data_IF_563132027880
#
_entry.id   IF_563132027880
#
_cell.length_a   1.000
_cell.length_b   1.000
_cell.length_c   1.000
_cell.angle_alpha   90.00
_cell.angle_beta   90.00
_cell.angle_gamma   90.00
#
_symmetry.space_group_name_H-M   'P 1'
#
loop_
_entity.id
_entity.type
_entity.pdbx_description
1 polymer ?
#
# COMPACT_ATOMS: atom_id res chain seq x y z
N UNK A 1 12.04 -19.59 3.86
CA UNK A 1 13.09 -19.02 5.12
C UNK A 1 13.26 -17.09 4.39
N UNK A 2 12.23 -16.47 3.92
CA UNK A 2 12.13 -15.24 3.42
C UNK A 2 11.98 -14.31 4.05
N UNK A 3 11.70 -14.49 5.64
CA UNK A 3 11.04 -12.86 6.88
C UNK A 3 11.99 -11.71 6.80
N UNK A 4 13.28 -12.08 6.88
CA UNK A 4 14.20 -11.50 7.30
C UNK A 4 14.47 -10.25 6.64
N UNK A 5 14.88 -10.79 5.12
CA UNK A 5 15.20 -9.62 4.23
C UNK A 5 14.22 -8.71 3.70
N UNK A 6 13.09 -8.87 4.11
CA UNK A 6 11.76 -8.23 3.21
C UNK A 6 11.58 -7.32 4.47
N UNK A 7 11.61 -7.64 6.10
CA UNK A 7 11.47 -6.38 6.77
C UNK A 7 12.38 -5.29 7.24
N UNK A 8 13.43 -5.64 6.49
CA UNK A 8 14.95 -4.73 6.50
C UNK A 8 14.89 -3.81 5.35
N UNK A 9 14.22 -3.79 4.45
CA UNK A 9 13.66 -3.58 3.10
C UNK A 9 12.61 -2.80 3.46
N UNK A 10 11.00 -2.92 4.13
CA UNK A 10 10.30 -1.79 4.43
C UNK A 10 10.71 -0.94 5.55
N UNK A 11 11.35 -0.99 6.69
CA UNK A 11 11.87 0.06 7.31
C UNK A 11 12.69 1.24 6.73
N UNK A 12 13.57 0.63 5.84
CA UNK A 12 14.03 1.33 5.10
C UNK A 12 13.14 2.46 3.68
N UNK A 13 12.37 1.94 3.51
CA UNK A 13 11.32 2.50 2.02
C UNK A 13 10.46 3.54 3.30
N UNK A 14 10.49 3.24 4.94
CA UNK A 14 9.38 4.25 5.90
C UNK A 14 10.38 5.12 5.95
N UNK A 15 11.76 5.10 6.38
CA UNK A 15 12.41 6.04 6.70
C UNK A 15 12.71 7.27 5.69
N UNK A 16 12.99 6.78 3.93
CA UNK A 16 13.03 7.33 3.17
C UNK A 16 12.05 8.07 3.00
N UNK A 17 10.74 7.16 2.49
CA UNK A 17 9.63 7.79 2.92
C UNK A 17 9.14 9.10 3.73
N UNK A 18 9.38 9.19 5.10
CA UNK A 18 9.16 10.24 5.93
C UNK A 18 10.50 11.38 5.76
N UNK A 19 11.24 10.91 5.36
CA UNK A 19 12.51 11.84 4.79
C UNK A 19 12.38 12.65 3.91
N UNK A 20 11.53 12.05 2.99
CA UNK A 20 10.98 13.02 1.83
C UNK A 20 9.35 12.91 1.49
N UNK A 21 9.19 13.60 2.34
CA UNK A 21 7.45 14.05 3.11
C UNK A 21 6.48 13.00 2.02
N UNK A 22 6.80 11.64 1.75
CA UNK A 22 6.15 11.40 0.81
C UNK A 22 4.51 11.15 1.32
N UNK A 23 3.35 11.61 0.29
CA UNK A 23 2.01 11.60 0.82
C UNK A 23 1.17 10.37 0.64
N UNK A 24 1.51 9.51 0.12
CA UNK A 24 0.50 8.23 -0.10
C UNK A 24 1.93 6.93 -0.11
N UNK A 25 1.12 5.85 0.46
CA UNK A 25 1.57 4.76 0.30
C UNK A 25 0.31 3.80 -0.15
N UNK A 26 0.97 2.58 -0.85
CA UNK A 26 -0.06 1.65 -0.93
C UNK A 26 0.15 0.22 -0.84
N UNK A 27 -0.77 -0.12 -0.37
CA UNK A 27 -0.87 -1.27 0.24
C UNK A 27 -1.66 -2.41 -0.72
N UNK A 28 -0.79 -3.92 -0.22
CA UNK A 28 -1.38 -5.37 -0.27
C UNK A 28 -1.93 -5.32 0.42
N UNK A 29 -2.00 -5.56 1.59
CA UNK A 29 -2.92 -5.78 2.97
C UNK A 29 -3.45 -4.78 3.78
N UNK A 30 -4.49 -4.17 4.35
CA UNK A 30 -4.91 -3.31 5.03
C UNK A 30 -4.17 -2.96 6.49
N UNK A 31 -3.58 -4.55 6.94
CA UNK A 31 -2.97 -4.65 8.59
C UNK A 31 -1.70 -4.05 7.93
N UNK A 32 -0.86 -3.92 7.29
CA UNK A 32 0.13 -3.38 6.99
C UNK A 32 0.54 -1.95 7.56
N UNK A 33 -1.19 -1.14 7.53
CA UNK A 33 -0.76 -0.10 7.91
C UNK A 33 -0.02 0.76 9.38
N UNK A 34 -0.30 -0.40 10.15
CA UNK A 34 0.64 -0.38 11.55
C UNK A 34 2.05 -0.10 11.53
N UNK A 35 2.50 -0.20 10.20
CA UNK A 35 3.80 0.43 10.44
C UNK A 35 4.62 1.62 9.57
N UNK A 36 3.01 2.26 9.37
CA UNK A 36 3.31 3.57 8.67
C UNK A 36 2.45 3.84 9.54
N UNK A 37 1.62 3.95 10.79
CA UNK A 37 0.84 5.09 11.10
C UNK A 37 1.77 6.28 11.71
N UNK A 38 1.15 7.40 11.07
CA UNK A 38 1.86 8.59 11.68
C UNK A 38 2.84 9.08 10.60
N UNK A 39 3.00 8.59 9.86
CA UNK A 39 4.28 8.49 9.01
C UNK A 39 4.04 8.79 7.71
N UNK A 40 2.67 8.76 7.26
CA UNK A 40 2.43 9.13 6.22
C UNK A 40 1.25 9.90 5.79
N UNK A 41 0.64 11.07 4.84
CA UNK A 41 -0.23 11.62 4.58
C UNK A 41 -1.72 11.08 4.06
N UNK A 42 -1.64 9.87 3.76
CA UNK A 42 -2.60 9.01 2.82
C UNK A 42 -2.27 7.24 2.68
N UNK A 43 -3.03 6.40 2.75
CA UNK A 43 -3.13 5.43 2.63
C UNK A 43 -4.17 4.82 1.55
N UNK A 44 -3.48 4.16 0.57
CA UNK A 44 -4.70 3.12 0.00
C UNK A 44 -4.53 1.76 -0.22
N UNK A 45 -5.45 0.79 0.46
CA UNK A 45 -5.51 -0.38 0.29
C UNK A 45 -5.67 -1.01 -0.78
N UNK A 46 -4.80 -1.86 -1.94
CA UNK A 46 -4.93 -2.12 -3.24
C UNK A 46 -6.05 -3.59 -3.26
N UNK A 47 -5.53 -4.58 -1.91
CA UNK A 47 -5.69 -5.71 -1.72
C UNK A 47 -5.40 -6.74 -2.57
N UNK A 48 -4.47 -6.21 -3.59
CA UNK A 48 -3.56 -7.23 -4.48
C UNK A 48 -2.25 -6.42 -4.90
N UNK A 49 -1.71 -7.27 -5.42
CA UNK A 49 -0.16 -7.02 -5.92
C UNK A 49 0.05 -6.78 -7.27
N UNK A 50 -1.01 -7.92 -8.08
CA UNK A 50 -0.77 -8.47 -9.32
C UNK A 50 -1.25 -6.86 -10.36
N UNK A 51 0.10 -6.75 -10.81
CA UNK A 51 0.13 -5.59 -11.97
C UNK A 51 -0.19 -6.61 -13.41
N UNK A 52 1.34 -5.79 -14.63
CA UNK A 52 1.50 -6.12 -16.13
C UNK A 52 2.57 -7.29 -15.38
N UNK A 53 2.53 -8.26 -16.16
CA UNK A 53 3.50 -9.33 -16.38
C UNK A 53 3.36 -10.25 -17.89
N UNK A 54 4.69 -9.81 -18.59
CA UNK A 54 4.39 -9.73 -20.04
C UNK A 54 3.34 -9.08 -20.88
N UNK A 55 2.90 -7.99 -20.78
CA UNK A 55 1.88 -7.20 -21.60
C UNK A 55 0.10 -7.81 -20.98
N UNK A 56 0.43 -8.58 -19.61
CA UNK A 56 -1.20 -9.45 -19.71
C UNK A 56 -1.20 -8.40 -18.19
N UNK A 57 -2.85 -7.97 -17.94
CA UNK A 57 -3.03 -7.94 -16.93
C UNK A 57 -3.37 -8.65 -15.97
N UNK A 58 -2.73 -9.16 -14.91
CA UNK A 58 -3.00 -10.00 -13.93
C UNK A 58 -3.73 -9.47 -12.70
N UNK A 59 -4.23 -8.48 -12.88
CA UNK A 59 -5.31 -8.30 -11.88
C UNK A 59 -5.78 -6.64 -12.01
N UNK A 60 -6.97 -5.77 -11.56
CA UNK A 60 -7.27 -4.53 -11.60
C UNK A 60 -6.79 -3.44 -10.78
N UNK A 61 -6.40 -4.05 -9.80
CA UNK A 61 -6.54 -3.51 -8.44
C UNK A 61 -5.24 -2.59 -8.82
N UNK A 62 -4.30 -2.90 -8.81
CA UNK A 62 -3.13 -1.94 -8.79
C UNK A 62 -3.74 -0.62 -10.09
N UNK A 63 -4.73 -1.12 -11.27
CA UNK A 63 -4.74 -0.10 -12.18
C UNK A 63 -6.00 0.63 -11.71
N UNK A 64 -6.74 0.04 -10.93
CA UNK A 64 -7.84 1.12 -9.74
C UNK A 64 -7.09 2.36 -9.17
N UNK A 65 -6.11 1.31 -8.53
CA UNK A 65 -5.19 2.40 -7.56
C UNK A 65 -4.51 3.64 -8.49
N UNK A 66 -4.04 3.40 -9.51
CA UNK A 66 -3.62 4.37 -10.29
C UNK A 66 -4.25 5.39 -10.99
N UNK A 67 -5.58 4.80 -11.48
CA UNK A 67 -7.04 6.22 -11.54
C UNK A 67 -7.02 6.36 -10.38
N UNK A 68 -7.30 6.04 -9.73
CA UNK A 68 -7.36 6.99 -8.05
C UNK A 68 -6.37 8.23 -8.04
N UNK A 69 -5.27 7.41 -7.98
CA UNK A 69 -4.19 8.72 -8.07
C UNK A 69 -4.48 9.73 -8.60
N UNK A 70 -4.73 9.38 -9.65
CA UNK A 70 -4.87 10.98 -10.88
C UNK A 70 -6.78 11.53 -10.64
N UNK A 71 -7.17 10.86 -10.10
CA UNK A 71 -8.63 11.32 -9.79
C UNK A 71 -9.35 10.91 -10.73
N UNK A 72 -9.30 9.73 -11.46
CA UNK A 72 -9.74 9.44 -12.65
C UNK A 72 -11.30 8.17 -12.09
N UNK A 73 -10.56 7.85 -10.93
CA UNK A 73 -11.51 6.47 -10.47
C UNK A 73 -11.92 7.61 -8.83
N UNK A 74 -13.41 7.90 -8.47
CA UNK A 74 -13.36 7.72 -7.18
C UNK A 74 -13.51 6.38 -5.80
N UNK A 75 -12.36 6.73 -4.93
CA UNK A 75 -12.61 5.37 -4.06
C UNK A 75 -13.91 5.53 -3.36
N UNK A 76 -14.53 3.82 -2.95
CA UNK A 76 -15.56 3.94 -2.46
C UNK A 76 -16.26 2.62 -1.77
N UNK A 77 -14.33 2.20 -1.56
CA UNK A 77 -14.62 0.92 -0.96
C UNK A 77 -14.60 1.29 0.96
N UNK A 78 -15.38 0.54 1.57
CA UNK A 78 -14.87 0.26 3.01
C UNK A 78 -14.30 -0.58 3.56
N UNK A 79 -13.32 -0.99 4.47
CA UNK A 79 -12.82 -1.55 5.09
C UNK A 79 -13.81 -2.74 5.26
N UNK A 80 -13.15 -4.10 4.50
CA UNK A 80 -14.01 -5.50 4.80
C UNK A 80 -13.61 -6.22 6.42
N UNK A 81 -12.81 -5.98 6.99
CA UNK A 81 -11.97 -6.32 7.88
C UNK A 81 -11.52 -5.46 9.01
N UNK A 82 -11.02 -5.69 10.17
CA UNK A 82 -11.18 -4.68 10.99
C UNK A 82 -9.28 -5.31 11.69
N UNK A 83 -8.70 -3.46 12.11
CA UNK A 83 -7.37 -3.45 11.56
C UNK A 83 -6.79 -3.50 13.09
N UNK A 84 -6.21 -4.56 13.97
CA UNK A 84 -5.85 -4.32 15.52
C UNK A 84 -4.32 -3.70 15.12
N UNK A 85 -4.39 -2.83 16.29
CA UNK A 85 -3.00 -2.74 17.01
C UNK A 85 -2.69 -3.52 18.00
N UNK A 86 -2.22 -4.42 17.93
CA UNK A 86 -1.62 -5.00 19.51
C UNK A 86 -0.39 -4.35 20.12
N UNK A 87 -1.21 -3.29 20.13
CA UNK A 87 -0.20 -2.57 22.07
C UNK A 87 -0.72 -3.25 23.04
#
# INVERSE_FOLDING_TARGET
>A
MAAASDTASIAAIIDYTRRQQKKIVLLRSPYDIINFDGKTDAVLATYSYYGLDNGVRRGESLFAAARALVGELKPSGKLPVNIYNVD
#
